data_IF_663126616759
#
_entry.id   IF_663126616759
#
_cell.length_a   1.000
_cell.length_b   1.000
_cell.length_c   1.000
_cell.angle_alpha   90.00
_cell.angle_beta   90.00
_cell.angle_gamma   90.00
#
_symmetry.space_group_name_H-M   'P 1'
#
loop_
_entity.id
_entity.type
_entity.pdbx_description
1 polymer ?
#
# COMPACT_ATOMS: atom_id res chain seq x y z
N UNK A 1 -58.00 -8.11 5.65
CA UNK A 1 -56.87 -8.26 5.93
C UNK A 1 -55.83 -7.83 4.55
N UNK A 2 -55.88 -6.62 4.81
CA UNK A 2 -55.06 -5.61 3.63
C UNK A 2 -53.48 -5.99 3.79
N UNK A 3 -52.36 -6.04 2.92
CA UNK A 3 -51.24 -6.11 3.01
C UNK A 3 -50.61 -5.47 2.57
N UNK A 4 -49.64 -4.60 3.81
CA UNK A 4 -48.75 -3.47 3.22
C UNK A 4 -48.55 -3.11 2.00
N UNK A 5 -48.38 -2.10 1.50
CA UNK A 5 -47.40 -1.98 0.34
C UNK A 5 -45.95 -2.03 0.55
N UNK A 6 -45.30 -2.42 -0.03
CA UNK A 6 -43.65 -3.16 -0.76
C UNK A 6 -43.36 -1.91 -0.87
N UNK A 7 -42.29 -1.10 -0.34
CA UNK A 7 -41.59 -0.03 -0.34
C UNK A 7 -40.80 0.16 -1.44
N UNK A 8 -41.20 0.40 -2.51
CA UNK A 8 -39.88 0.54 -3.68
C UNK A 8 -38.89 0.90 -3.25
N UNK A 9 -37.82 0.17 -3.63
CA UNK A 9 -36.00 0.54 -3.49
C UNK A 9 -35.83 2.04 -4.16
N UNK A 10 -35.11 3.06 -3.69
CA UNK A 10 -34.48 4.47 -4.09
C UNK A 10 -34.54 3.75 -5.40
N UNK A 11 -34.05 4.47 -6.30
CA UNK A 11 -33.14 4.32 -7.77
C UNK A 11 -31.71 4.61 -7.24
N UNK A 12 -30.82 3.19 -7.42
CA UNK A 12 -29.56 3.40 -7.12
C UNK A 12 -28.78 4.76 -8.38
N UNK A 13 -28.06 5.84 -7.65
CA UNK A 13 -27.66 6.81 -8.77
C UNK A 13 -26.77 6.29 -9.24
N UNK A 14 -26.77 6.62 -11.00
CA UNK A 14 -26.17 6.18 -11.53
C UNK A 14 -24.27 6.31 -11.57
N UNK A 15 -23.57 5.82 -10.82
CA UNK A 15 -21.98 6.28 -10.65
C UNK A 15 -21.55 5.81 -11.65
N UNK A 16 -19.98 7.29 -12.12
CA UNK A 16 -19.82 6.67 -13.70
C UNK A 16 -18.63 5.78 -13.01
N UNK A 17 -18.00 5.27 -13.75
CA UNK A 17 -17.21 3.89 -14.50
C UNK A 17 -15.67 4.03 -13.48
N UNK A 18 -14.94 4.91 -12.84
CA UNK A 18 -14.12 5.28 -12.37
C UNK A 18 -14.04 4.98 -10.80
N UNK A 19 -15.80 5.70 -10.27
CA UNK A 19 -16.36 5.58 -8.98
C UNK A 19 -16.56 4.17 -8.63
N UNK A 20 -17.26 3.33 -9.51
CA UNK A 20 -17.31 1.90 -9.39
C UNK A 20 -16.05 0.70 -9.56
N UNK A 21 -15.12 1.03 -10.22
CA UNK A 21 -13.76 0.38 -9.96
C UNK A 21 -12.94 1.23 -8.46
N UNK A 22 -13.07 1.77 -7.89
CA UNK A 22 -12.48 2.18 -6.47
C UNK A 22 -13.34 1.97 -5.70
N UNK A 23 -14.54 1.76 -5.84
CA UNK A 23 -15.48 0.61 -4.81
C UNK A 23 -15.27 -0.60 -4.84
N UNK A 24 -14.88 -1.26 -5.88
CA UNK A 24 -14.61 -2.66 -6.51
C UNK A 24 -13.35 -2.64 -5.69
N UNK A 25 -11.98 -2.24 -5.83
CA UNK A 25 -10.67 -2.08 -5.24
C UNK A 25 -11.11 -2.03 -3.47
N UNK A 26 -11.71 -1.11 -2.86
CA UNK A 26 -11.99 -0.84 -1.34
C UNK A 26 -12.34 -2.23 -0.98
N UNK A 27 -13.41 -2.92 -1.81
CA UNK A 27 -14.32 -4.14 -1.65
C UNK A 27 -13.14 -5.14 -1.20
N UNK A 28 -12.22 -5.33 -2.34
CA UNK A 28 -10.88 -6.12 -2.32
C UNK A 28 -10.31 -5.74 -1.38
N UNK A 29 -9.77 -5.25 -1.12
CA UNK A 29 -8.93 -4.93 0.12
C UNK A 29 -9.14 -5.07 1.49
N UNK A 30 -11.19 -5.08 2.00
CA UNK A 30 -11.57 -5.05 3.14
C UNK A 30 -11.89 -6.64 2.91
N UNK A 31 -11.99 -7.70 1.85
CA UNK A 31 -12.13 -9.23 1.84
C UNK A 31 -10.86 -9.83 2.23
N UNK A 32 -9.54 -8.62 2.09
CA UNK A 32 -7.74 -9.35 2.13
C UNK A 32 -8.09 -9.18 3.32
N UNK A 33 -8.53 -8.11 4.10
CA UNK A 33 -7.87 -7.98 5.79
C UNK A 33 -8.91 -9.16 6.48
N UNK A 34 -9.87 -9.52 5.98
CA UNK A 34 -11.05 -10.25 6.92
C UNK A 34 -10.46 -12.05 6.65
N UNK A 35 -10.04 -12.52 5.29
CA UNK A 35 -10.47 -13.84 4.62
C UNK A 35 -9.10 -14.42 4.43
N UNK A 36 -8.12 -13.48 3.85
CA UNK A 36 -6.93 -13.70 3.53
C UNK A 36 -7.42 -13.44 1.54
N UNK A 37 -6.29 -12.98 0.75
CA UNK A 37 -6.64 -13.13 -0.71
C UNK A 37 -6.40 -14.02 -1.23
N UNK A 38 -6.50 -15.70 -1.05
CA UNK A 38 -6.92 -16.80 -1.63
C UNK A 38 -8.22 -16.99 -1.79
N UNK A 39 -8.72 -17.03 -0.52
CA UNK A 39 -10.31 -16.40 -0.70
C UNK A 39 -11.20 -15.96 -1.14
N UNK A 40 -10.24 -14.76 -2.09
CA UNK A 40 -11.37 -13.61 -2.52
C UNK A 40 -11.36 -14.24 -4.24
N UNK A 41 -13.12 -14.60 -3.98
CA UNK A 41 -13.57 -14.21 -5.28
C UNK A 41 -14.24 -13.74 -6.10
N UNK A 42 -14.37 -13.97 -7.47
CA UNK A 42 -15.26 -12.87 -7.52
C UNK A 42 -16.87 -12.76 -7.33
N UNK A 43 -17.44 -13.97 -6.84
CA UNK A 43 -18.49 -13.85 -6.20
C UNK A 43 -18.58 -13.64 -5.13
N UNK A 44 -17.48 -13.84 -4.35
CA UNK A 44 -17.20 -12.94 -2.63
C UNK A 44 -17.17 -11.54 -2.77
N UNK A 45 -16.72 -11.25 -3.84
CA UNK A 45 -16.13 -9.28 -4.00
C UNK A 45 -17.82 -8.76 -4.62
N UNK A 46 -18.77 -9.85 -5.94
CA UNK A 46 -19.99 -9.46 -5.80
C UNK A 46 -20.83 -9.10 -5.04
N UNK A 47 -20.72 -10.34 -4.16
CA UNK A 47 -21.69 -10.04 -2.53
C UNK A 47 -21.73 -9.38 -1.55
N UNK A 48 -20.29 -8.91 -1.70
CA UNK A 48 -19.75 -7.74 -0.43
C UNK A 48 -20.02 -6.30 -1.29
N UNK A 49 -20.45 -6.27 -2.44
CA UNK A 49 -20.95 -5.16 -2.87
C UNK A 49 -22.53 -4.86 -3.11
N UNK A 50 -23.32 -6.35 -2.78
CA UNK A 50 -24.56 -6.58 -3.03
C UNK A 50 -24.65 -6.15 -4.94
N UNK A 51 -23.99 -6.39 -5.51
CA UNK A 51 -24.32 -7.01 -6.84
C UNK A 51 -24.14 -8.04 -7.39
N UNK A 52 -24.62 -8.31 -9.03
CA UNK A 52 -24.01 -9.75 -9.13
C UNK A 52 -22.57 -9.68 -9.74
N UNK A 53 -22.42 -11.13 -10.11
CA UNK A 53 -21.09 -11.19 -10.69
C UNK A 53 -21.33 -10.98 -12.12
N UNK A 54 -22.50 -10.79 -12.73
CA UNK A 54 -21.85 -9.73 -14.50
C UNK A 54 -22.23 -8.28 -14.04
N UNK A 55 -22.79 -8.13 -13.12
CA UNK A 55 -22.21 -6.36 -12.90
C UNK A 55 -21.02 -5.43 -12.64
N UNK A 56 -20.19 -6.74 -11.53
CA UNK A 56 -18.95 -7.24 -11.76
C UNK A 56 -18.35 -6.96 -13.14
N UNK A 57 -18.28 -7.96 -13.92
CA UNK A 57 -17.42 -7.79 -14.98
C UNK A 57 -17.92 -7.32 -16.49
N UNK A 58 -18.92 -5.86 -15.76
CA UNK A 58 -19.21 -4.69 -17.08
C UNK A 58 -18.15 -3.58 -16.36
N UNK A 59 -16.98 -3.80 -15.52
CA UNK A 59 -16.17 -2.90 -14.99
C UNK A 59 -14.79 -3.39 -15.04
N UNK A 60 -14.20 -5.01 -15.10
CA UNK A 60 -13.19 -5.65 -15.17
C UNK A 60 -13.45 -6.88 -15.86
N UNK A 61 -12.90 -7.08 -17.05
CA UNK A 61 -13.18 -8.35 -17.83
C UNK A 61 -13.00 -9.55 -16.92
N UNK A 62 -11.95 -9.61 -16.54
CA UNK A 62 -11.63 -10.77 -15.77
C UNK A 62 -11.33 -10.68 -14.26
N UNK A 63 -10.45 -11.29 -13.47
CA UNK A 63 -10.18 -11.12 -11.69
C UNK A 63 -8.37 -10.81 -12.24
N UNK A 64 -7.79 -10.76 -12.86
CA UNK A 64 -6.46 -10.33 -13.00
C UNK A 64 -6.84 -8.61 -13.73
N UNK A 65 -7.77 -8.69 -14.25
CA UNK A 65 -7.50 -6.77 -14.15
C UNK A 65 -8.11 -6.05 -12.80
N UNK A 66 -9.23 -6.48 -12.22
CA UNK A 66 -9.28 -6.47 -10.52
C UNK A 66 -7.89 -6.31 -9.79
N UNK A 67 -7.10 -7.10 -9.56
CA UNK A 67 -5.87 -7.41 -9.22
C UNK A 67 -4.99 -6.26 -9.92
N UNK A 68 -4.89 -5.90 -10.70
CA UNK A 68 -4.26 -5.09 -11.28
C UNK A 68 -4.49 -3.57 -10.68
N UNK A 69 -5.71 -3.86 -10.90
CA UNK A 69 -6.57 -1.86 -10.77
C UNK A 69 -5.88 -2.03 -9.06
N UNK A 70 -6.19 -3.14 -8.26
CA UNK A 70 -5.80 -2.75 -6.98
C UNK A 70 -4.38 -2.60 -6.61
N UNK A 71 -3.55 -2.65 -7.31
CA UNK A 71 -2.26 -2.26 -7.08
C UNK A 71 -1.81 -1.07 -7.79
N UNK A 72 -2.83 -0.76 -8.84
CA UNK A 72 -2.61 0.82 -9.59
C UNK A 72 -2.84 1.63 -8.23
N UNK A 73 -4.24 1.22 -7.57
CA UNK A 73 -4.74 2.23 -6.46
C UNK A 73 -3.52 2.24 -5.83
N UNK A 74 -3.46 1.05 -4.91
CA UNK A 74 -1.78 1.28 -4.11
C UNK A 74 -0.46 2.19 -4.28
N UNK A 75 -0.71 2.14 -5.94
CA UNK A 75 0.89 2.89 -6.45
C UNK A 75 0.19 4.60 -6.16
N UNK A 76 -1.17 4.58 -6.48
CA UNK A 76 -1.09 5.62 -6.35
C UNK A 76 -1.94 6.59 -5.14
N UNK A 77 -2.27 6.10 -4.39
CA UNK A 77 -2.44 6.73 -3.22
C UNK A 77 -1.65 6.55 -2.38
N UNK A 78 -0.79 5.50 -1.99
CA UNK A 78 0.63 5.72 -1.70
C UNK A 78 1.26 6.73 -1.86
N UNK A 79 1.71 7.09 -3.18
CA UNK A 79 2.12 8.20 -3.99
C UNK A 79 1.74 9.90 -3.80
N UNK A 80 -0.11 9.69 -3.71
CA UNK A 80 -0.39 11.01 -2.75
C UNK A 80 -0.53 10.47 -0.85
N UNK A 81 0.02 10.25 -0.42
CA UNK A 81 0.05 10.04 0.95
C UNK A 81 1.44 10.56 1.08
N UNK A 82 2.53 10.05 0.20
CA UNK A 82 3.99 10.30 0.15
C UNK A 82 4.51 11.94 -0.41
N UNK A 83 3.56 12.32 -1.08
CA UNK A 83 3.77 13.73 -1.54
C UNK A 83 3.41 14.36 -0.50
N UNK A 84 2.21 14.62 0.18
CA UNK A 84 1.74 15.13 0.73
C UNK A 84 2.90 14.94 2.04
N UNK A 85 3.37 13.99 2.56
CA UNK A 85 4.49 14.22 4.02
C UNK A 85 5.75 14.58 3.68
N UNK A 86 6.43 14.53 2.63
CA UNK A 86 7.41 15.37 1.72
C UNK A 86 6.83 17.36 1.79
N UNK A 87 5.53 17.70 1.56
CA UNK A 87 5.40 19.11 0.68
C UNK A 87 5.58 19.50 2.46
N UNK A 88 5.50 18.69 3.85
CA UNK A 88 5.31 19.60 4.68
C UNK A 88 7.06 19.29 5.52
N UNK A 89 7.61 18.85 5.07
CA UNK A 89 9.41 18.18 6.03
C UNK A 89 9.85 19.36 5.64
N UNK A 90 11.11 19.74 6.51
CA UNK A 90 11.96 21.04 5.82
C UNK A 90 13.34 21.04 5.61
N UNK A 91 13.49 19.77 5.70
CA UNK A 91 15.14 19.23 4.67
C UNK A 91 14.92 17.50 4.29
N UNK A 92 15.61 17.65 3.50
CA UNK A 92 15.70 16.30 2.42
C UNK A 92 15.78 14.55 3.50
N UNK A 93 16.62 15.41 5.10
CA UNK A 93 16.67 13.95 5.48
C UNK A 93 15.09 13.81 6.20
N UNK A 94 14.60 15.35 7.05
CA UNK A 94 13.55 15.05 7.39
C UNK A 94 12.29 14.94 6.39
N UNK A 95 12.75 14.68 4.93
CA UNK A 95 11.51 14.16 4.14
C UNK A 95 11.67 12.14 3.97
N UNK A 96 12.74 11.80 4.19
CA UNK A 96 13.16 10.44 4.35
C UNK A 96 12.69 10.51 5.74
N UNK A 97 12.48 10.71 6.92
CA UNK A 97 11.72 9.94 8.08
C UNK A 97 9.98 10.54 8.12
N UNK A 98 9.40 11.49 6.93
CA UNK A 98 8.08 11.60 6.58
C UNK A 98 8.01 10.79 5.97
N UNK A 99 8.38 10.19 4.47
CA UNK A 99 8.49 9.04 3.87
C UNK A 99 8.17 8.10 4.87
N UNK A 100 9.00 7.36 5.89
CA UNK A 100 8.81 6.62 6.27
C UNK A 100 7.72 6.37 7.51
N UNK A 101 7.47 7.32 8.10
CA UNK A 101 6.24 7.42 8.95
C UNK A 101 5.03 7.48 7.87
N UNK A 102 5.08 7.63 6.96
CA UNK A 102 3.64 8.06 5.88
C UNK A 102 3.62 6.91 5.61
N UNK A 103 4.44 5.99 4.78
CA UNK A 103 4.47 4.79 4.37
C UNK A 103 3.85 3.40 5.59
N UNK A 104 4.67 3.78 6.74
CA UNK A 104 3.88 2.67 7.89
C UNK A 104 2.28 2.98 8.01
N UNK A 105 1.83 4.21 8.36
CA UNK A 105 0.64 4.86 8.40
C UNK A 105 -0.26 4.19 7.74
N UNK A 106 -0.20 4.43 6.29
CA UNK A 106 -0.65 4.29 5.33
C UNK A 106 -0.79 2.74 5.25
N UNK A 107 -0.29 1.58 5.43
CA UNK A 107 0.17 0.00 5.67
C UNK A 107 -1.37 0.00 6.94
N UNK A 108 -1.05 0.59 8.37
CA UNK A 108 -1.93 0.65 9.14
C UNK A 108 -3.19 1.07 9.00
N UNK A 109 -3.52 1.90 8.18
CA UNK A 109 -5.05 2.34 8.04
C UNK A 109 -5.48 1.27 6.86
N UNK A 110 -4.21 0.24 5.71
CA UNK A 110 -4.98 -1.00 4.40
C UNK A 110 -4.17 -1.73 4.78
N UNK A 111 -4.51 -2.15 5.50
CA UNK A 111 -4.09 -4.16 6.32
C UNK A 111 -4.06 -4.93 5.19
N UNK A 112 -5.04 -4.90 4.28
CA UNK A 112 -5.32 -5.65 2.88
C UNK A 112 -4.03 -5.33 1.95
N UNK A 113 -3.89 -4.66 2.29
CA UNK A 113 -2.38 -3.67 1.21
C UNK A 113 -1.71 -4.98 1.46
N UNK A 114 -0.82 -4.53 2.67
CA UNK A 114 0.18 -5.76 2.83
C UNK A 114 0.17 -6.90 2.29
N UNK A 115 -1.69 -7.81 2.84
CA UNK A 115 -1.59 -8.96 2.45
C UNK A 115 -1.79 -9.65 1.35
N UNK A 116 -2.55 -8.81 0.62
CA UNK A 116 -2.21 -8.68 -1.08
C UNK A 116 -0.52 -8.64 -1.59
N UNK A 117 -0.05 -7.83 -1.48
CA UNK A 117 1.40 -7.72 -1.54
C UNK A 117 2.33 -9.20 -1.03
N UNK A 118 2.12 -9.81 -0.12
CA UNK A 118 2.97 -10.58 0.13
C UNK A 118 2.47 -11.90 -0.01
N UNK A 119 1.06 -11.91 -0.53
CA UNK A 119 0.31 -13.05 -1.63
C UNK A 119 1.05 -13.29 -2.82
N UNK A 120 1.23 -12.13 -3.64
CA UNK A 120 1.77 -12.24 -5.02
C UNK A 120 3.13 -12.70 -4.62
N UNK A 121 4.02 -11.99 -4.35
CA UNK A 121 5.26 -12.61 -3.91
C UNK A 121 5.36 -14.27 -3.65
N UNK A 122 4.53 -14.74 -3.19
CA UNK A 122 4.43 -16.29 -2.99
C UNK A 122 4.32 -17.20 -4.41
N UNK A 123 3.35 -16.65 -5.30
CA UNK A 123 3.09 -17.20 -6.63
C UNK A 123 4.47 -17.26 -7.73
N UNK A 124 4.93 -18.52 -8.27
CA UNK A 124 6.48 -18.76 -8.76
C UNK A 124 5.55 -18.27 -10.65
N UNK A 125 6.37 -17.59 -11.26
CA UNK A 125 6.56 -16.82 -12.67
C UNK A 125 5.99 -15.96 -13.41
N UNK A 126 6.00 -15.00 -14.36
CA UNK A 126 5.34 -13.28 -14.21
C UNK A 126 4.47 -13.66 -14.91
N UNK A 127 3.28 -12.48 -14.25
CA UNK A 127 1.89 -12.44 -14.33
C UNK A 127 2.00 -10.83 -15.00
N UNK A 128 1.00 -10.18 -15.79
CA UNK A 128 0.81 -8.65 -15.64
C UNK A 128 0.48 -8.35 -14.47
N UNK A 129 -0.10 -8.86 -13.33
CA UNK A 129 -0.10 -8.47 -11.46
C UNK A 129 0.96 -8.20 -11.28
N UNK A 130 2.07 -9.09 -11.27
CA UNK A 130 3.83 -9.56 -11.17
C UNK A 130 4.23 -8.21 -11.70
N UNK A 131 3.93 -8.27 -12.64
CA UNK A 131 4.46 -6.99 -13.66
C UNK A 131 4.21 -5.27 -13.16
N UNK A 132 3.08 -5.17 -12.86
CA UNK A 132 2.49 -4.25 -12.04
C UNK A 132 3.11 -3.99 -10.42
N UNK A 133 3.38 -5.00 -9.75
CA UNK A 133 3.69 -5.07 -8.80
C UNK A 133 5.12 -4.36 -9.09
N UNK A 134 6.14 -4.85 -9.62
CA UNK A 134 7.35 -5.25 -10.30
C UNK A 134 7.68 -3.40 -10.17
N UNK A 135 7.19 -3.18 -11.36
CA UNK A 135 6.65 -1.76 -11.82
C UNK A 135 6.59 -0.53 -10.68
N UNK A 136 5.98 -0.66 -9.83
CA UNK A 136 5.50 0.12 -8.88
C UNK A 136 6.44 0.40 -7.66
N UNK A 137 7.12 -1.19 -7.33
CA UNK A 137 8.41 -1.41 -6.44
C UNK A 137 9.49 -0.72 -6.91
N UNK A 138 9.31 -0.74 -8.07
CA UNK A 138 10.70 -0.17 -9.24
C UNK A 138 10.60 1.39 -9.05
N UNK A 139 9.49 1.96 -9.54
CA UNK A 139 9.38 3.31 -9.30
C UNK A 139 9.27 3.88 -7.96
N UNK A 140 9.34 2.96 -7.08
CA UNK A 140 9.31 3.45 -5.30
C UNK A 140 10.49 3.59 -5.07
N UNK A 141 11.48 2.63 -5.23
CA UNK A 141 13.22 2.78 -4.97
C UNK A 141 13.75 3.51 -5.74
N UNK A 142 13.34 4.04 -6.99
CA UNK A 142 13.58 5.32 -7.50
C UNK A 142 13.89 6.89 -7.05
N UNK A 143 12.22 7.01 -6.28
CA UNK A 143 11.60 8.21 -5.98
C UNK A 143 12.81 7.82 -4.44
N UNK A 144 13.09 6.50 -3.61
CA UNK A 144 13.71 7.02 -2.40
C UNK A 144 15.06 7.00 -2.89
N UNK A 145 15.94 6.46 -3.88
CA UNK A 145 17.02 6.93 -4.25
C UNK A 145 17.44 8.27 -4.54
N UNK A 146 16.56 8.96 -4.55
CA UNK A 146 16.59 10.31 -4.78
C UNK A 146 16.53 11.30 -3.62
N UNK A 147 15.80 10.78 -2.90
CA UNK A 147 15.54 11.50 -1.33
C UNK A 147 17.22 11.34 -0.70
N UNK A 148 17.77 10.13 -0.90
CA UNK A 148 18.63 9.71 0.14
C UNK A 148 19.92 10.55 -0.81
N UNK A 149 19.84 10.61 -2.51
CA UNK A 149 20.60 11.18 -2.92
C UNK A 149 21.16 13.16 -2.23
N UNK A 150 19.75 13.32 -2.13
CA UNK A 150 19.58 14.71 -1.65
C UNK A 150 19.93 14.77 -0.43
N UNK A 151 19.64 14.30 0.80
CA UNK A 151 20.25 14.24 1.66
C UNK A 151 21.51 14.03 2.07
N UNK A 152 22.02 13.26 1.16
CA UNK A 152 24.01 13.24 0.97
C UNK A 152 24.28 14.07 0.33
N UNK A 153 24.07 14.81 -0.57
CA UNK A 153 24.20 15.97 -1.69
C UNK A 153 24.39 17.34 -0.05
N UNK A 154 23.16 17.69 0.71
CA UNK A 154 22.84 18.65 1.73
C UNK A 154 24.02 18.28 2.87
N UNK A 155 24.81 17.03 2.86
CA UNK A 155 25.22 16.57 4.24
C UNK A 155 24.97 16.36 5.55
N UNK A 156 23.46 15.60 5.36
CA UNK A 156 22.66 15.37 6.29
C UNK A 156 22.73 13.39 6.34
N UNK A 157 23.32 12.94 5.69
CA UNK A 157 23.65 11.48 5.27
C UNK A 157 25.41 11.55 4.94
N UNK A 158 26.57 10.15 5.62
CA UNK A 158 27.81 10.49 4.82
C UNK A 158 27.43 10.31 3.25
N UNK A 159 28.94 11.11 2.91
CA UNK A 159 29.07 11.12 1.80
C UNK A 159 29.31 10.04 0.59
N UNK A 160 29.84 8.48 1.50
CA UNK A 160 30.33 7.39 1.12
C UNK A 160 28.96 6.48 1.05
N UNK A 161 27.57 6.98 1.62
CA UNK A 161 26.14 6.19 1.73
C UNK A 161 25.66 5.86 0.26
N UNK A 162 25.80 4.94 0.12
CA UNK A 162 25.51 3.98 -1.37
C UNK A 162 23.76 4.58 -1.35
N UNK A 163 23.29 5.15 -1.82
CA UNK A 163 21.71 6.03 -2.08
C UNK A 163 21.22 4.66 -3.11
N UNK A 164 21.69 3.71 -3.32
CA UNK A 164 21.20 2.47 -4.22
C UNK A 164 20.71 1.29 -3.84
N UNK A 165 21.26 1.25 -2.59
CA UNK A 165 20.83 0.36 -1.39
C UNK A 165 20.32 0.79 -0.34
N UNK A 166 20.45 2.09 0.12
CA UNK A 166 19.81 2.69 1.16
C UNK A 166 18.20 2.41 0.95
N UNK A 167 17.58 2.62 0.14
CA UNK A 167 16.20 2.33 -0.40
C UNK A 167 15.93 0.66 0.01
N UNK A 168 16.97 0.23 -0.16
CA UNK A 168 16.93 -1.74 -0.16
C UNK A 168 16.08 -1.91 1.51
N UNK A 169 17.15 -1.38 2.35
CA UNK A 169 17.05 -1.36 4.12
C UNK A 169 16.12 -0.60 4.56
N UNK A 170 15.66 0.52 3.65
CA UNK A 170 13.83 1.38 4.67
C UNK A 170 13.10 0.47 4.02
N UNK A 171 12.82 -0.31 2.95
CA UNK A 171 11.54 -0.82 2.24
C UNK A 171 11.34 -2.30 3.13
N UNK A 172 12.78 -2.77 3.24
CA UNK A 172 13.20 -3.73 4.59
C UNK A 172 12.80 -3.69 6.10
N UNK A 173 12.65 -2.50 6.51
CA UNK A 173 12.07 -2.04 8.00
C UNK A 173 11.02 -1.78 7.83
N UNK A 174 10.31 -1.13 6.81
CA UNK A 174 8.92 -1.13 6.27
C UNK A 174 8.32 -2.48 6.90
N UNK A 175 8.85 -3.52 5.70
CA UNK A 175 7.79 -4.68 5.24
C UNK A 175 8.20 -5.88 6.84
N UNK A 176 9.78 -5.59 7.55
CA UNK A 176 9.82 -6.28 8.95
C UNK A 176 8.67 -5.53 10.00
N UNK A 177 8.46 -4.64 9.65
CA UNK A 177 7.68 -3.78 11.29
C UNK A 177 6.34 -4.56 10.50
N UNK A 178 5.65 -4.08 9.37
CA UNK A 178 4.21 -5.21 9.39
C UNK A 178 4.68 -6.23 9.65
N UNK A 179 5.58 -7.37 8.90
CA UNK A 179 5.38 -8.61 9.55
C UNK A 179 5.58 -8.68 10.87
N UNK A 180 6.25 -8.43 11.95
CA UNK A 180 6.02 -8.58 13.32
C UNK A 180 5.01 -7.84 13.59
N UNK A 181 4.18 -6.71 13.40
CA UNK A 181 3.43 -6.17 13.85
C UNK A 181 2.24 -7.53 13.47
N UNK A 182 2.08 -8.25 12.23
CA UNK A 182 1.04 -8.63 12.19
C UNK A 182 1.32 -10.61 12.84
N UNK A 183 2.37 -10.35 13.08
CA UNK A 183 1.95 -11.80 13.79
C UNK A 183 2.14 -11.83 15.85
N UNK A 184 2.03 -10.48 16.46
CA UNK A 184 1.98 -10.09 17.17
C UNK A 184 0.46 -9.55 17.77
N UNK A 185 -0.28 -9.42 16.26
CA UNK A 185 -1.37 -9.22 16.34
C UNK A 185 -1.72 -7.56 16.77
N UNK A 186 -0.74 -6.83 17.18
CA UNK A 186 -0.59 -5.31 17.74
C UNK A 186 -0.36 -4.91 16.30
N UNK A 187 -1.41 -5.07 14.83
CA UNK A 187 -1.32 -3.37 14.13
C UNK A 187 -1.83 -1.86 14.60
N UNK A 188 -2.34 -1.82 15.36
CA UNK A 188 -2.91 -0.53 16.07
C UNK A 188 -1.19 0.01 16.78
N UNK A 189 -0.20 -0.93 17.22
CA UNK A 189 1.01 -0.07 17.49
C UNK A 189 2.08 -0.10 16.70
N UNK A 190 1.82 -0.72 15.59
CA UNK A 190 2.99 0.12 14.31
C UNK A 190 3.18 1.70 14.16
N UNK A 191 2.52 2.29 14.11
CA UNK A 191 2.70 3.91 14.07
C UNK A 191 3.84 3.37 15.27
N UNK A 192 3.52 3.73 16.39
CA UNK A 192 4.14 3.81 17.36
C UNK A 192 5.80 3.62 17.23
N UNK A 193 5.53 2.09 17.31
CA UNK A 193 7.06 1.49 16.76
C UNK A 193 7.94 2.04 15.64
N UNK A 194 7.07 2.11 14.29
CA UNK A 194 7.79 3.07 13.27
C UNK A 194 8.68 3.79 13.52
N UNK A 195 7.99 5.33 14.75
CA UNK A 195 8.64 6.35 15.19
C UNK A 195 10.03 5.94 16.42
N UNK A 196 10.30 4.73 16.49
CA UNK A 196 10.96 4.23 17.64
C UNK A 196 11.90 3.45 16.94
N UNK A 197 11.69 3.10 15.46
CA UNK A 197 12.40 2.01 14.52
C UNK A 197 13.38 3.19 13.64
N UNK A 198 12.49 4.33 13.59
CA UNK A 198 13.23 5.00 12.61
C UNK A 198 14.67 5.44 12.74
N UNK A 199 14.91 6.24 14.38
CA UNK A 199 16.15 6.61 14.85
C UNK A 199 17.88 5.24 14.13
N UNK A 200 16.90 4.43 14.94
CA UNK A 200 18.13 3.20 14.56
C UNK A 200 18.44 3.07 13.13
N UNK A 201 17.15 3.02 12.30
CA UNK A 201 17.33 2.90 10.84
C UNK A 201 18.48 4.17 10.37
N UNK A 202 18.56 5.28 10.97
CA UNK A 202 19.08 6.60 10.78
C UNK A 202 20.32 6.58 11.23
N UNK A 203 20.78 5.65 12.14
CA UNK A 203 22.17 5.55 12.75
C UNK A 203 22.35 4.31 11.66
N UNK A 204 22.33 3.00 11.74
CA UNK A 204 22.42 2.54 10.37
C UNK A 204 22.63 3.28 9.42
N UNK A 205 22.61 3.98 8.35
CA UNK A 205 22.25 4.80 7.29
C UNK A 205 23.78 5.51 7.87
N UNK A 206 23.76 6.17 8.87
CA UNK A 206 25.16 6.89 9.34
C UNK A 206 26.41 6.44 9.10
N UNK A 207 26.33 4.87 9.74
CA UNK A 207 27.16 4.43 9.98
C UNK A 207 28.12 3.84 11.34
N UNK A 208 28.98 3.23 11.66
CA UNK A 208 30.08 3.86 12.76
C UNK A 208 30.69 4.89 12.49
N UNK A 209 30.85 5.87 13.35
CA UNK A 209 31.96 7.07 13.49
C UNK A 209 33.13 6.14 13.75
N UNK A 210 34.19 6.49 12.51
CA UNK A 210 35.16 5.95 12.98
C UNK A 210 35.65 6.88 13.70
N UNK A 211 36.00 6.04 15.15
CA UNK A 211 36.79 7.23 16.17
C UNK A 211 38.30 7.32 15.45
#
# INVERSE_FOLDING_TARGET
>A
MTRPPVAKAAPRQRMKSGERQQEIVAAVLALARERGPDAITTQAIADRMAVTQGALFRHFPDKEAIWIAVFVWVRESLGAVLEKAVAKAGSPLANIEAVFLAHVAFIAANPGVARVMFHELQYPGDSPVRAEVRAMITAYRKRLASLFAQARAAGELPADLDTALAPVLFIGAVQGLVIQSALAGDEAGMNKRARQLFPLLLDGYRGRRKK
#
